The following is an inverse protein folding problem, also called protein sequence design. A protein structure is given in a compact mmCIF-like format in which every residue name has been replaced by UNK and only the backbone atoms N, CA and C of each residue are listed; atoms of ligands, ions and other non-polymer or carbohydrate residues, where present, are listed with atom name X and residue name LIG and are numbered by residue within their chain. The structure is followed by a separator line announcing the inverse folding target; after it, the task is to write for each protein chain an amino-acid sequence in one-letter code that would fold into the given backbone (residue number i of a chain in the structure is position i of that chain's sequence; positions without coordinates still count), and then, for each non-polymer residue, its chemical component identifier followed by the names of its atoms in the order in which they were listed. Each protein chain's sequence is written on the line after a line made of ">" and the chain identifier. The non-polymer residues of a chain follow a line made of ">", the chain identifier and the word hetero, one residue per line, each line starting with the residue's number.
data_IF_609155809830
#
_entry.id   IF_609155809830
#
_cell.length_a   1.000
_cell.length_b   1.000
_cell.length_c   1.000
_cell.angle_alpha   90.00
_cell.angle_beta   90.00
_cell.angle_gamma   90.00
#
_symmetry.space_group_name_H-M   'P 1'
#
loop_
_entity.id
_entity.type
_entity.pdbx_description
1 polymer ?
#
# COMPACT_ATOMS: atom_id res chain seq x y z
N UNK A 1 -13.86 4.39 -0.33
CA UNK A 1 -12.37 5.56 -1.35
C UNK A 1 -11.78 4.35 -1.60
N UNK A 2 -11.06 3.33 -1.29
CA UNK A 2 -10.60 2.60 -1.61
C UNK A 2 -10.48 1.78 -3.13
N UNK A 3 -11.46 1.37 -3.13
CA UNK A 3 -12.00 1.15 -4.43
C UNK A 3 -12.39 1.98 -5.55
N UNK A 4 -12.60 2.70 -5.27
CA UNK A 4 -12.66 4.15 -6.51
C UNK A 4 -11.31 4.67 -6.69
N UNK A 5 -10.35 5.06 -5.77
CA UNK A 5 -9.01 4.78 -5.96
C UNK A 5 -8.64 4.54 -7.08
N UNK A 6 -8.83 2.69 -6.88
CA UNK A 6 -8.23 1.59 -8.06
C UNK A 6 -9.00 1.69 -9.53
N UNK A 7 -10.31 1.85 -9.29
CA UNK A 7 -11.47 2.28 -10.78
C UNK A 7 -10.84 3.31 -10.83
N UNK A 8 -10.89 4.35 -10.57
CA UNK A 8 -10.22 5.66 -11.27
C UNK A 8 -9.17 5.45 -11.83
N UNK A 9 -8.01 4.63 -11.30
CA UNK A 9 -7.02 4.92 -11.77
C UNK A 9 -6.61 4.00 -13.05
N UNK A 10 -7.42 2.78 -12.63
CA UNK A 10 -7.63 1.56 -13.61
C UNK A 10 -8.48 2.59 -15.33
N UNK A 11 -9.58 2.95 -14.62
CA UNK A 11 -10.09 4.28 -16.01
C UNK A 11 -9.26 4.93 -16.87
N UNK A 12 -8.61 5.59 -15.82
CA UNK A 12 -7.05 6.48 -16.99
C UNK A 12 -6.34 5.98 -17.85
N UNK A 13 -5.58 4.75 -17.13
CA UNK A 13 -5.37 3.95 -17.95
C UNK A 13 -5.64 3.13 -18.88
N UNK A 14 -7.22 3.05 -19.05
CA UNK A 14 -7.98 2.29 -20.33
C UNK A 14 -8.19 3.47 -21.00
N UNK A 15 -8.26 4.32 -20.79
CA UNK A 15 -8.32 5.47 -22.38
C UNK A 15 -7.30 5.43 -23.23
N UNK A 16 -6.16 5.96 -22.71
CA UNK A 16 -5.25 6.05 -23.72
C UNK A 16 -3.99 5.02 -23.70
N UNK A 17 -3.83 4.00 -22.91
CA UNK A 17 -2.82 2.99 -22.82
C UNK A 17 -1.48 3.24 -21.37
N UNK A 18 -1.79 4.90 -21.05
CA UNK A 18 -0.60 5.46 -20.70
C UNK A 18 -1.11 6.40 -19.36
N UNK A 19 -0.47 6.69 -18.56
CA UNK A 19 -0.65 7.99 -17.37
C UNK A 19 -0.17 9.06 -17.82
N UNK A 20 -0.51 9.94 -18.23
CA UNK A 20 0.08 11.40 -18.47
C UNK A 20 0.01 12.62 -17.20
N UNK A 21 0.82 13.54 -16.97
CA UNK A 21 0.98 14.46 -16.17
C UNK A 21 -0.15 14.85 -15.65
N UNK A 22 -1.04 15.51 -16.58
CA UNK A 22 -2.52 15.83 -15.72
C UNK A 22 -3.66 15.05 -15.02
N UNK A 23 -3.35 13.69 -15.31
CA UNK A 23 -3.74 12.84 -14.84
C UNK A 23 -3.19 11.97 -13.37
N UNK A 24 -1.42 12.22 -13.55
CA UNK A 24 -0.92 12.36 -12.14
C UNK A 24 -1.73 13.42 -11.52
N UNK A 25 -1.52 14.75 -11.70
CA UNK A 25 -1.98 15.42 -11.02
C UNK A 25 -3.49 15.45 -10.45
N UNK A 26 -4.30 15.08 -11.46
CA UNK A 26 -5.55 15.19 -10.60
C UNK A 26 -5.54 13.82 -9.89
N UNK A 27 -4.98 12.84 -9.78
CA UNK A 27 -4.62 11.64 -8.83
C UNK A 27 -4.15 12.35 -7.87
N UNK A 28 -3.32 13.01 -7.75
CA UNK A 28 -2.66 14.00 -6.72
C UNK A 28 -3.79 14.59 -5.89
N UNK A 29 -4.12 15.11 -6.50
CA UNK A 29 -5.52 16.27 -6.13
C UNK A 29 -6.79 15.27 -5.39
N UNK A 30 -6.80 14.62 -6.07
CA UNK A 30 -8.01 13.92 -5.24
C UNK A 30 -7.55 13.38 -3.89
N UNK A 31 -6.22 13.26 -4.29
CA UNK A 31 -5.57 12.37 -2.57
C UNK A 31 -5.85 13.79 -1.78
N UNK A 32 -5.16 14.72 -1.89
CA UNK A 32 -5.24 16.05 -0.85
C UNK A 32 -6.44 16.34 -0.10
N UNK A 33 -7.59 16.75 -1.08
CA UNK A 33 -9.12 16.54 -0.97
C UNK A 33 -9.72 15.27 -0.27
N UNK A 34 -8.89 14.09 -0.68
CA UNK A 34 -9.63 13.11 0.96
C UNK A 34 -9.00 13.48 1.60
N UNK A 35 -7.41 13.61 1.94
CA UNK A 35 -7.09 13.81 3.26
C UNK A 35 -7.52 15.10 3.92
N UNK A 36 -7.89 16.30 3.39
CA UNK A 36 -8.27 17.11 3.74
C UNK A 36 -9.79 16.98 4.52
N UNK A 37 -10.57 16.15 3.97
CA UNK A 37 -12.07 15.65 4.58
C UNK A 37 -12.03 15.32 5.33
N UNK A 38 -10.64 14.24 5.73
CA UNK A 38 -10.33 13.32 6.53
C UNK A 38 -10.39 14.23 8.09
N UNK A 39 -9.20 14.83 7.97
CA UNK A 39 -8.54 15.73 9.15
C UNK A 39 -9.81 16.96 9.12
N UNK A 40 -10.27 17.01 8.86
CA UNK A 40 -11.74 17.92 9.29
C UNK A 40 -12.66 17.42 9.96
N UNK A 41 -12.95 15.70 9.80
CA UNK A 41 -13.62 14.72 10.80
C UNK A 41 -12.90 14.14 11.63
N UNK A 42 -11.82 14.53 12.09
CA UNK A 42 -10.86 14.20 13.23
C UNK A 42 -11.41 14.02 14.03
N UNK A 43 -12.53 14.94 14.87
CA UNK A 43 -12.79 14.44 16.24
C UNK A 43 -13.33 13.66 16.37
N UNK A 44 -14.10 12.77 15.63
CA UNK A 44 -14.82 11.36 15.60
C UNK A 44 -13.97 10.22 15.62
N UNK A 45 -12.48 10.41 14.78
CA UNK A 45 -11.46 8.83 14.67
C UNK A 45 -10.59 9.46 16.36
N UNK A 46 -10.15 10.70 16.93
CA UNK A 46 -9.54 10.70 17.84
C UNK A 46 -10.31 10.12 19.07
N UNK A 47 -11.04 10.32 19.71
CA UNK A 47 -11.85 9.11 20.80
C UNK A 47 -11.55 7.60 20.42
N UNK A 48 -11.51 7.12 19.41
CA UNK A 48 -10.96 5.77 19.38
C UNK A 48 -9.28 5.42 19.61
N UNK A 49 -8.71 6.30 18.82
CA UNK A 49 -7.24 6.51 18.94
C UNK A 49 -6.44 6.37 20.53
N UNK A 50 -7.33 7.77 20.88
CA UNK A 50 -7.08 8.06 22.47
C UNK A 50 -6.66 6.48 23.42
N UNK A 51 -7.44 5.92 23.61
CA UNK A 51 -7.54 4.50 24.17
C UNK A 51 -6.63 3.79 24.08
N UNK A 52 -6.41 3.59 22.56
CA UNK A 52 -5.20 2.39 22.18
C UNK A 52 -3.72 3.22 22.86
N UNK A 53 -3.75 4.32 22.11
CA UNK A 53 -2.39 5.38 22.74
C UNK A 53 -1.81 5.48 24.17
N UNK A 54 -2.99 5.31 24.81
CA UNK A 54 -2.82 4.90 26.42
C UNK A 54 -2.92 3.82 27.33
N UNK A 55 -3.08 3.13 26.46
CA UNK A 55 -3.27 1.18 26.51
C UNK A 55 -1.40 0.98 26.41
N UNK A 56 -1.15 1.96 25.10
CA UNK A 56 0.51 1.29 24.58
C UNK A 56 1.79 1.90 25.72
N UNK A 57 1.31 3.28 26.19
CA UNK A 57 1.71 4.24 27.11
C UNK A 57 2.18 3.94 28.22
N UNK A 58 1.14 3.00 28.83
CA UNK A 58 0.76 2.20 30.01
C UNK A 58 1.82 1.04 30.26
N UNK A 59 1.85 0.06 28.96
CA UNK A 59 2.48 -1.10 28.94
C UNK A 59 4.19 -0.53 28.65
N UNK A 60 4.87 0.04 28.53
CA UNK A 60 5.74 0.61 28.12
C UNK A 60 6.96 1.24 28.83
N UNK A 61 5.97 1.94 30.20
CA UNK A 61 6.87 2.67 31.13
C UNK A 61 7.74 3.71 30.75
N UNK A 62 7.39 4.35 29.56
CA UNK A 62 8.45 4.95 29.05
C UNK A 62 7.62 6.48 29.08
N UNK A 63 7.96 7.57 30.12
CA UNK A 63 7.78 8.96 30.35
C UNK A 63 8.37 9.79 28.91
N UNK A 64 7.89 9.30 28.02
CA UNK A 64 8.90 10.16 26.69
C UNK A 64 8.46 11.89 26.90
N UNK A 65 9.39 12.56 27.67
CA UNK A 65 9.51 13.94 27.88
C UNK A 65 10.67 14.09 26.61
N UNK A 66 10.38 13.86 25.46
CA UNK A 66 11.48 14.26 24.27
C UNK A 66 10.70 15.23 23.76
N UNK A 67 11.81 16.35 23.47
CA UNK A 67 12.10 17.59 22.61
C UNK A 67 10.93 17.44 20.96
N UNK A 68 10.13 18.14 20.89
CA UNK A 68 9.92 18.19 19.13
C UNK A 68 10.86 17.90 18.29
N UNK A 69 12.13 18.24 18.77
CA UNK A 69 13.30 17.99 18.04
C UNK A 69 13.70 16.83 18.06
N UNK A 70 13.95 16.12 18.79
CA UNK A 70 13.65 14.33 18.73
C UNK A 70 12.77 13.40 18.40
N UNK A 71 11.48 13.71 18.16
CA UNK A 71 10.72 13.30 17.92
C UNK A 71 10.67 13.50 16.01
N UNK A 72 11.48 15.14 15.62
CA UNK A 72 11.60 14.73 14.07
C UNK A 72 12.90 14.21 13.80
N UNK A 73 13.86 13.84 14.80
CA UNK A 73 15.00 12.75 14.32
C UNK A 73 15.02 11.81 13.99
N UNK A 74 14.05 11.22 15.11
CA UNK A 74 13.53 9.55 15.18
C UNK A 74 12.77 9.61 14.07
N UNK A 75 11.72 10.38 13.53
CA UNK A 75 10.91 10.41 12.20
C UNK A 75 11.93 10.19 11.07
N UNK A 76 13.18 11.06 10.74
CA UNK A 76 13.74 11.15 9.65
C UNK A 76 14.52 9.89 9.63
N UNK A 77 15.31 9.46 10.77
CA UNK A 77 16.30 8.50 10.96
C UNK A 77 15.37 7.44 10.97
N UNK A 78 14.30 7.23 11.41
CA UNK A 78 13.12 5.69 10.96
C UNK A 78 12.74 5.75 9.68
N UNK A 79 12.36 6.61 9.36
CA UNK A 79 12.34 6.76 7.33
C UNK A 79 13.19 5.98 6.57
N UNK A 80 14.27 6.84 6.79
CA UNK A 80 15.47 6.73 6.24
C UNK A 80 16.01 5.26 6.51
N UNK A 81 16.31 4.47 7.57
CA UNK A 81 16.51 2.88 7.71
C UNK A 81 15.46 2.04 7.59
N UNK A 82 14.02 2.35 7.19
CA UNK A 82 13.10 1.94 6.51
C UNK A 82 13.72 1.72 4.98
N UNK A 83 13.62 3.18 4.21
CA UNK A 83 13.95 2.63 2.60
C UNK A 83 15.17 1.89 2.57
N UNK A 84 16.79 2.69 3.46
CA UNK A 84 17.53 1.62 3.29
C UNK A 84 17.81 0.05 3.64
N UNK A 85 16.82 -0.56 4.49
CA UNK A 85 16.29 -1.75 4.67
C UNK A 85 15.64 -2.30 3.63
N UNK A 86 14.83 -1.50 2.77
CA UNK A 86 13.56 -1.80 1.87
C UNK A 86 14.62 -2.33 0.70
N UNK A 87 15.20 -1.30 0.26
CA UNK A 87 16.29 -1.09 -1.21
C UNK A 87 17.10 -2.54 -0.91
N UNK A 88 18.07 -2.64 0.07
CA UNK A 88 19.07 -4.25 0.12
C UNK A 88 18.04 -5.20 0.26
N UNK A 89 17.16 -5.26 0.90
CA UNK A 89 15.90 -6.47 0.43
C UNK A 89 15.82 -6.61 -0.50
N UNK A 90 15.31 -5.67 -1.57
CA UNK A 90 15.19 -5.76 -2.55
C UNK A 90 16.49 -6.30 -3.84
N UNK A 91 17.16 -5.49 -3.95
CA UNK A 91 19.01 -5.94 -4.65
C UNK A 91 19.10 -7.36 -3.95
N UNK A 92 19.31 -7.51 -3.04
CA UNK A 92 19.68 -9.15 -2.81
C UNK A 92 18.55 -10.18 -3.34
N UNK A 93 17.47 -9.68 -3.03
CA UNK A 93 16.84 -11.02 -3.64
C UNK A 93 16.12 -10.89 -5.47
N UNK A 94 16.70 -9.61 -6.14
CA UNK A 94 16.54 -9.93 -7.17
C UNK A 94 17.95 -10.32 -7.47
N UNK A 95 19.27 -9.59 -7.25
CA UNK A 95 20.09 -10.83 -7.38
C UNK A 95 20.54 -12.36 -7.13
N UNK A 96 19.09 -12.79 -6.25
CA UNK A 96 19.24 -14.32 -6.30
C UNK A 96 17.99 -14.87 -7.06
N UNK A 97 17.25 -13.68 -7.46
CA UNK A 97 16.27 -14.16 -8.95
C UNK A 97 16.73 -14.46 -10.03
N UNK A 98 17.53 -13.40 -10.09
CA UNK A 98 18.50 -13.22 -11.55
C UNK A 98 19.19 -14.67 -11.72
N UNK A 99 19.86 -15.07 -10.91
CA UNK A 99 20.75 -15.88 -10.79
C UNK A 99 19.53 -17.69 -11.24
N UNK A 100 18.36 -17.50 -10.59
CA UNK A 100 17.77 -18.71 -10.79
C UNK A 100 17.14 -18.60 -12.09
N UNK A 101 17.50 -17.69 -12.73
CA UNK A 101 16.71 -17.48 -14.62
C UNK A 101 15.78 -17.50 -14.11
N UNK A 102 15.09 -15.85 -13.20
CA UNK A 102 13.85 -15.23 -13.07
C UNK A 102 13.92 -14.01 -14.23
N UNK A 103 12.81 -13.96 -15.39
CA UNK A 103 12.99 -12.82 -15.73
C UNK A 103 13.19 -11.48 -15.25
N UNK A 104 14.13 -10.53 -15.48
CA UNK A 104 14.43 -9.27 -14.59
C UNK A 104 13.19 -8.41 -14.78
N UNK A 105 12.33 -8.65 -16.18
CA UNK A 105 10.96 -7.48 -15.95
C UNK A 105 10.14 -8.40 -14.67
N UNK A 106 9.94 -9.79 -14.44
CA UNK A 106 9.01 -10.45 -13.07
C UNK A 106 9.53 -9.36 -11.92
N UNK A 107 11.30 -9.82 -11.79
CA UNK A 107 11.53 -8.90 -10.85
C UNK A 107 11.60 -7.70 -10.65
N UNK A 108 11.60 -6.95 -11.51
CA UNK A 108 11.20 -5.79 -11.59
C UNK A 108 10.19 -5.49 -11.30
N UNK A 109 8.96 -6.27 -10.96
CA UNK A 109 7.15 -5.61 -10.94
C UNK A 109 6.75 -6.13 -10.01
N UNK A 110 7.49 -6.84 -9.30
CA UNK A 110 6.92 -8.29 -7.88
C UNK A 110 8.17 -7.91 -7.01
N UNK A 111 9.55 -8.37 -7.12
CA UNK A 111 10.20 -7.89 -6.06
C UNK A 111 10.46 -6.25 -5.40
N UNK A 112 10.32 -5.57 -6.55
CA UNK A 112 10.27 -3.67 -6.11
C UNK A 112 8.64 -3.94 -5.80
N UNK A 113 7.72 -4.13 -5.84
CA UNK A 113 6.78 -4.42 -5.53
C UNK A 113 6.38 -4.74 -3.86
N UNK A 114 6.98 -5.59 -3.42
CA UNK A 114 7.16 -6.72 -2.74
C UNK A 114 8.26 -5.46 -1.35
N UNK A 115 9.28 -5.30 -2.32
CA UNK A 115 10.08 -4.37 -1.84
C UNK A 115 9.44 -3.42 -0.72
N UNK A 116 8.56 -2.33 -1.52
CA UNK A 116 7.82 -1.16 -0.88
C UNK A 116 6.73 -1.64 0.21
N UNK A 117 6.38 -2.53 0.01
CA UNK A 117 5.37 -3.16 1.21
C UNK A 117 6.01 -3.55 1.98
N UNK A 118 7.22 -3.99 2.25
CA UNK A 118 7.86 -4.39 3.52
C UNK A 118 7.76 -3.86 4.69
N UNK A 119 8.13 -2.94 4.42
CA UNK A 119 7.93 -1.69 5.88
C UNK A 119 6.47 -1.95 6.13
N UNK A 120 5.77 -0.72 5.32
CA UNK A 120 4.19 -1.03 5.52
C UNK A 120 3.85 -2.64 6.10
N UNK A 121 4.26 -3.39 5.93
CA UNK A 121 3.60 -4.91 6.28
C UNK A 121 4.20 -4.89 7.73
N UNK A 122 5.22 -4.76 7.74
CA UNK A 122 6.20 -4.17 9.21
C UNK A 122 5.11 -3.58 10.55
N UNK A 123 4.67 -2.40 10.10
CA UNK A 123 3.89 -2.02 10.56
C UNK A 123 2.58 -2.42 10.98
N UNK A 124 2.37 -3.06 9.71
CA UNK A 124 0.77 -3.22 9.54
C UNK A 124 0.60 -4.50 10.66
N UNK A 125 1.89 -5.77 10.40
CA UNK A 125 2.36 -6.97 11.75
C UNK A 125 1.90 -6.12 13.23
N UNK A 126 2.82 -5.25 13.34
CA UNK A 126 2.95 -4.47 14.57
C UNK A 126 1.31 -4.06 15.15
N UNK A 127 1.27 -3.34 14.56
CA UNK A 127 -0.50 -3.13 14.72
C UNK A 127 -1.30 -3.82 14.94
N UNK A 128 -1.03 -4.94 14.86
CA UNK A 128 -2.58 -6.12 14.62
C UNK A 128 -1.95 -6.53 15.47
N UNK A 129 -0.75 -6.72 16.53
CA UNK A 129 -0.33 -7.55 17.68
C UNK A 129 -1.15 -6.30 19.07
N UNK A 130 -1.63 -5.09 18.68
CA UNK A 130 -2.37 -3.88 19.06
C UNK A 130 -3.35 -3.45 19.29
N UNK A 131 -3.59 -3.19 18.16
CA UNK A 131 -5.01 -3.39 17.58
C UNK A 131 -5.88 -3.68 16.70
N UNK A 132 -6.31 -4.54 16.07
CA UNK A 132 -7.11 -4.87 15.26
C UNK A 132 -7.81 -3.45 14.24
N UNK A 133 -7.98 -2.41 14.66
CA UNK A 133 -8.67 -1.14 14.03
C UNK A 133 -6.81 -0.84 13.66
N UNK A 134 -6.36 -0.31 14.11
CA UNK A 134 -5.29 0.65 13.90
C UNK A 134 -4.57 0.03 12.83
N UNK A 135 -4.38 -1.68 12.61
CA UNK A 135 -3.98 -2.14 11.56
C UNK A 135 -4.69 -2.34 9.97
N UNK A 136 -5.84 -2.49 10.48
CA UNK A 136 -6.99 -2.18 9.17
C UNK A 136 -7.14 -0.76 8.30
N UNK A 137 -6.76 0.27 9.66
CA UNK A 137 -6.42 1.31 9.36
C UNK A 137 -4.99 2.06 8.35
N UNK A 138 -4.32 0.83 8.73
CA UNK A 138 -2.73 1.15 7.79
C UNK A 138 -2.72 0.34 6.64
N UNK A 139 -3.65 -0.19 6.78
CA UNK A 139 -3.64 -1.47 5.12
C UNK A 139 -4.53 -0.41 4.27
N UNK A 140 -5.87 -0.28 4.55
CA UNK A 140 -6.46 0.42 3.86
C UNK A 140 -6.01 1.84 3.63
N UNK A 141 -5.37 2.42 4.56
CA UNK A 141 -4.36 4.16 4.46
C UNK A 141 -3.34 3.85 2.85
N UNK A 142 -2.50 3.06 3.05
CA UNK A 142 -1.85 2.44 2.13
C UNK A 142 -2.48 2.21 0.56
N UNK A 143 -3.52 1.39 0.52
CA UNK A 143 -4.35 0.72 -0.49
C UNK A 143 -4.58 2.63 -1.07
N UNK A 144 -4.92 3.39 -0.23
CA UNK A 144 -5.52 4.23 -0.95
C UNK A 144 -4.56 5.33 -1.27
N UNK A 145 -3.25 5.49 -0.81
CA UNK A 145 -2.27 6.46 -1.17
C UNK A 145 -1.66 5.68 -2.26
N UNK A 146 -1.11 4.66 -2.65
CA UNK A 146 -0.52 3.64 -3.07
C UNK A 146 -1.57 4.70 -4.68
N UNK A 147 -2.37 3.94 -5.02
CA UNK A 147 -2.66 4.56 -6.59
C UNK A 147 -3.21 6.06 -6.79
N UNK A 148 -3.21 6.55 -5.46
CA UNK A 148 -3.67 8.54 -5.35
C UNK A 148 -2.44 9.29 -5.75
N UNK A 149 -1.25 8.71 -4.86
CA UNK A 149 -0.58 9.75 -4.27
C UNK A 149 0.64 9.07 -5.22
N UNK A 150 1.32 7.82 -4.93
CA UNK A 150 2.93 7.22 -5.38
C UNK A 150 2.67 7.70 -7.03
N UNK A 151 1.16 6.63 -7.35
CA UNK A 151 1.54 6.61 -9.23
C UNK A 151 1.16 8.10 -9.47
N UNK A 152 0.27 9.09 -8.80
CA UNK A 152 -0.37 10.64 -9.28
C UNK A 152 1.27 11.35 -9.46
N UNK A 153 1.86 11.70 -8.31
CA UNK A 153 3.39 11.74 -8.34
C UNK A 153 4.30 11.08 -9.37
N UNK A 154 4.25 9.81 -9.13
CA UNK A 154 5.08 8.89 -10.54
C UNK A 154 4.99 9.83 -12.11
N UNK A 155 3.37 10.10 -12.53
CA UNK A 155 2.78 10.14 -13.59
C UNK A 155 3.43 11.88 -13.57
N UNK A 156 3.33 12.56 -12.58
CA UNK A 156 4.10 13.70 -12.71
C UNK A 156 5.04 13.80 -13.23
N UNK A 157 6.16 13.12 -12.47
CA UNK A 157 7.41 13.42 -12.84
C UNK A 157 7.67 13.05 -13.81
N UNK A 158 7.79 11.54 -14.54
CA UNK A 158 7.81 10.78 -16.01
C UNK A 158 6.50 10.02 -16.61
N UNK A 159 5.89 10.71 -17.16
CA UNK A 159 4.40 9.86 -18.03
C UNK A 159 4.89 8.42 -17.63
N UNK A 160 3.74 7.42 -17.07
CA UNK A 160 3.70 6.07 -17.11
C UNK A 160 2.83 5.14 -18.65
N UNK A 161 4.09 4.85 -19.35
CA UNK A 161 3.43 4.25 -20.06
C UNK A 161 3.76 2.55 -19.92
N UNK A 162 2.47 1.58 -19.71
CA UNK A 162 2.15 0.72 -19.67
C UNK A 162 2.80 -0.59 -21.10
N UNK A 163 3.51 -1.07 -20.78
CA UNK A 163 4.46 -1.75 -21.69
C UNK A 163 3.81 -3.21 -22.39
N UNK A 164 2.93 -3.24 -21.86
CA UNK A 164 2.11 -4.89 -22.12
C UNK A 164 0.81 -4.72 -21.43
N UNK A 165 0.01 -3.45 -22.76
CA UNK A 165 -1.30 -2.87 -21.92
C UNK A 165 -2.46 -4.13 -22.49
N UNK A 166 -2.15 -5.14 -22.97
CA UNK A 166 -3.04 -6.58 -23.63
C UNK A 166 -2.99 -7.53 -21.88
N UNK A 167 -1.73 -7.73 -21.16
CA UNK A 167 -1.70 -8.30 -19.93
C UNK A 167 -2.05 -8.06 -19.12
N UNK A 168 -1.98 -6.16 -18.90
CA UNK A 168 -2.80 -5.14 -18.07
C UNK A 168 -3.96 -5.24 -17.91
N UNK A 169 -4.85 -5.06 -18.98
CA UNK A 169 -6.03 -5.07 -19.35
C UNK A 169 -6.74 -6.69 -19.16
N UNK A 170 -6.03 -7.85 -19.72
CA UNK A 170 -7.02 -8.71 -18.96
C UNK A 170 -6.70 -9.64 -17.62
N UNK A 171 -5.48 -9.22 -17.43
CA UNK A 171 -5.10 -9.91 -15.75
C UNK A 171 -5.23 -8.92 -14.59
N UNK A 172 -4.12 -7.89 -15.32
CA UNK A 172 -3.91 -7.28 -13.79
C UNK A 172 -4.92 -6.10 -13.15
N UNK A 173 -5.15 -5.53 -14.23
CA UNK A 173 -6.83 -4.32 -13.89
C UNK A 173 -7.68 -5.26 -13.47
N UNK A 174 -8.55 -6.77 -13.64
CA UNK A 174 -9.55 -7.32 -13.71
C UNK A 174 -9.13 -7.89 -12.14
N UNK A 175 -7.67 -8.34 -11.81
CA UNK A 175 -7.40 -9.32 -10.54
C UNK A 175 -7.69 -8.16 -9.52
N UNK A 176 -6.76 -7.06 -9.72
CA UNK A 176 -6.60 -6.27 -8.51
C UNK A 176 -7.86 -5.72 -8.62
N UNK A 177 -9.14 -4.97 -9.35
CA UNK A 177 -10.16 -4.80 -8.95
C UNK A 177 -11.33 -5.62 -8.54
N UNK A 178 -10.90 -7.20 -8.60
CA UNK A 178 -11.57 -8.34 -7.80
C UNK A 178 -11.12 -8.44 -6.52
N UNK A 179 -10.22 -8.22 -6.36
CA UNK A 179 -9.30 -8.46 -4.77
C UNK A 179 -9.58 -7.08 -4.09
N UNK A 180 -9.02 -6.22 -4.55
CA UNK A 180 -9.90 -4.73 -4.07
C UNK A 180 -11.18 -5.21 -3.14
N UNK A 181 -12.27 -5.76 -4.35
CA UNK A 181 -13.79 -5.92 -4.10
C UNK A 181 -14.02 -6.51 -2.90
N UNK A 182 -13.64 -7.74 -3.12
CA UNK A 182 -13.29 -8.85 -2.06
C UNK A 182 -12.92 -8.63 -0.80
N UNK A 183 -11.96 -8.00 -0.70
CA UNK A 183 -11.31 -7.62 0.62
C UNK A 183 -12.21 -6.33 1.27
N UNK A 184 -12.74 -5.65 0.56
CA UNK A 184 -13.77 -4.65 1.30
C UNK A 184 -15.22 -5.29 1.51
N UNK A 185 -15.68 -6.08 0.69
CA UNK A 185 -16.55 -7.69 1.40
C UNK A 185 -16.53 -8.47 2.63
N UNK A 186 -15.09 -8.33 2.70
CA UNK A 186 -14.45 -9.07 4.22
C UNK A 186 -14.60 -8.71 5.33
N UNK A 187 -14.47 -7.28 4.61
CA UNK A 187 -14.23 -5.95 6.11
C UNK A 187 -15.92 -4.94 6.06
N UNK A 188 -17.00 -5.52 5.15
CA UNK A 188 -17.78 -5.19 5.24
C UNK A 188 -19.07 -5.20 6.92
N UNK A 189 -18.88 -6.68 7.44
CA UNK A 189 -19.34 -6.90 8.82
C UNK A 189 -18.71 -6.10 10.34
N UNK A 190 -17.26 -5.94 10.52
CA UNK A 190 -17.12 -5.10 11.32
C UNK A 190 -15.56 -4.68 11.43
N UNK A 191 -15.14 -4.72 10.34
CA UNK A 191 -13.75 -3.91 9.94
C UNK A 191 -12.42 -5.14 10.54
N UNK A 192 -12.97 -6.33 10.80
CA UNK A 192 -12.21 -7.20 11.27
C UNK A 192 -11.86 -8.31 10.03
N UNK A 193 -10.43 -8.94 10.10
CA UNK A 193 -10.38 -9.57 8.97
C UNK A 193 -10.46 -11.38 10.07
N UNK A 194 -10.90 -12.13 9.39
CA UNK A 194 -10.31 -13.89 10.40
C UNK A 194 -9.61 -14.58 9.41
N UNK A 195 -9.08 -15.09 10.22
CA UNK A 195 -7.61 -15.71 9.67
C UNK A 195 -8.28 -16.63 8.33
N UNK A 196 -9.57 -17.41 8.15
CA UNK A 196 -9.80 -17.72 7.20
C UNK A 196 -9.95 -16.59 5.57
N UNK A 197 -10.36 -15.69 5.98
CA UNK A 197 -10.36 -14.23 5.05
C UNK A 197 -9.29 -14.03 4.53
N UNK A 198 -8.02 -14.02 5.61
CA UNK A 198 -6.60 -13.98 5.19
C UNK A 198 -6.08 -14.61 4.53
N UNK A 199 -6.38 -15.81 4.79
CA UNK A 199 -5.96 -17.04 3.91
C UNK A 199 -6.85 -17.46 2.49
N UNK A 200 -8.03 -17.01 2.24
CA UNK A 200 -8.33 -16.45 0.78
C UNK A 200 -7.73 -15.65 -0.18
N UNK A 201 -7.10 -14.50 0.70
CA UNK A 201 -6.93 -13.48 0.08
C UNK A 201 -5.29 -13.70 -0.50
N UNK A 202 -4.68 -14.02 0.49
CA UNK A 202 -3.08 -15.06 0.07
C UNK A 202 -3.84 -16.27 -0.85
N UNK A 203 -4.32 -16.86 -0.88
CA UNK A 203 -4.72 -17.88 -2.19
C UNK A 203 -4.76 -17.19 -3.13
N UNK A 204 -6.03 -15.98 -3.74
CA UNK A 204 -5.91 -15.06 -4.16
C UNK A 204 -4.44 -14.50 -5.16
N UNK A 205 -3.51 -14.11 -4.21
CA UNK A 205 -2.53 -13.38 -4.27
C UNK A 205 -1.80 -14.41 -4.95
N UNK A 206 -1.59 -15.88 -4.57
CA UNK A 206 -0.80 -16.61 -5.04
C UNK A 206 -1.14 -17.15 -6.36
N UNK A 207 -2.54 -17.48 -6.70
CA UNK A 207 -2.77 -17.49 -7.90
C UNK A 207 -2.61 -16.62 -9.29
N UNK A 208 -2.69 -15.36 -8.10
CA UNK A 208 -2.27 -14.42 -9.67
C UNK A 208 -0.85 -14.33 -9.96
N UNK A 209 0.18 -14.33 -9.33
CA UNK A 209 1.43 -14.79 -9.65
C UNK A 209 1.41 -15.70 -10.06
N UNK A 210 0.94 -16.85 -10.11
CA UNK A 210 1.37 -18.09 -10.92
C UNK A 210 0.78 -18.20 -12.62
N UNK A 211 -0.58 -17.15 -12.34
CA UNK A 211 -1.47 -16.41 -13.69
C UNK A 211 -0.45 -15.95 -14.48
N UNK A 212 0.69 -14.93 -13.88
CA UNK A 212 1.25 -13.83 -14.27
C UNK A 212 2.59 -14.59 -14.74
N UNK A 213 3.04 -15.25 -14.00
CA UNK A 213 4.17 -16.13 -14.57
C UNK A 213 4.45 -16.93 -15.67
N UNK A 214 2.82 -17.11 -15.82
CA UNK A 214 2.26 -18.57 -16.83
C UNK A 214 2.04 -17.52 -18.15
N UNK A 215 2.10 -16.31 -18.12
CA UNK A 215 1.60 -15.08 -18.93
C UNK A 215 2.66 -14.44 -19.57
N UNK A 216 3.53 -14.27 -18.72
CA UNK A 216 5.39 -13.80 -19.31
C UNK A 216 6.04 -14.88 -20.03
#
# INVERSE_FOLDING_TARGET
>A
MMFLAVLLLSMLILVDGDLNRFEGALLCLIYVLYMTYLIQHREEIRNEEFEIMEDIRTESGIELNWTGASYFVMLIAGLGLAMFASARVVDSAAGIAIELGVPSAVVGTTLSAIGTSIPELAVAVLAAKRSTGVAVGTLIGSNITDPLLSVGIAAIVNPIEVTNFSLFNKLIMPATLFCTALALVFMWTDFKFNRQEGCILIACYVIFLALLYGSI
#
